data_IF_058275494667
#
_entry.id   IF_058275494667
#
_cell.length_a   1.000
_cell.length_b   1.000
_cell.length_c   1.000
_cell.angle_alpha   90.00
_cell.angle_beta   90.00
_cell.angle_gamma   90.00
#
_symmetry.space_group_name_H-M   'P 1'
#
loop_
_entity.id
_entity.type
_entity.pdbx_description
1 polymer ?
#
# COMPACT_ATOMS: atom_id res chain seq x y z
N UNK A 1 -20.38 10.50 11.37
CA UNK A 1 -19.71 9.60 11.17
C UNK A 1 -18.48 10.35 11.67
N UNK A 2 -17.80 9.84 12.74
CA UNK A 2 -16.67 9.74 13.26
C UNK A 2 -15.15 9.97 12.67
N UNK A 3 -14.32 10.33 13.18
CA UNK A 3 -12.78 10.80 12.07
C UNK A 3 -12.59 9.57 11.77
N UNK A 4 -12.00 8.47 12.28
CA UNK A 4 -11.78 7.79 12.21
C UNK A 4 -12.85 6.61 10.51
N UNK A 5 -13.93 6.51 10.77
CA UNK A 5 -14.74 6.45 9.96
C UNK A 5 -14.71 7.04 9.11
N UNK A 6 -14.33 8.44 8.79
CA UNK A 6 -13.95 9.03 7.43
C UNK A 6 -12.76 8.59 6.94
N UNK A 7 -11.87 8.43 7.53
CA UNK A 7 -10.40 8.12 7.31
C UNK A 7 -10.63 6.87 6.30
N UNK A 8 -11.24 5.73 7.33
CA UNK A 8 -10.94 4.47 6.66
C UNK A 8 -11.97 4.39 5.54
N UNK A 9 -13.02 5.48 5.01
CA UNK A 9 -13.88 5.10 3.88
C UNK A 9 -13.37 5.82 2.88
N UNK A 10 -12.05 7.21 3.02
CA UNK A 10 -11.31 7.67 2.14
C UNK A 10 -9.86 6.57 2.11
N UNK A 11 -9.89 5.89 2.34
CA UNK A 11 -8.46 4.99 2.36
C UNK A 11 -9.50 3.82 1.51
N UNK A 12 -10.85 3.45 1.85
CA UNK A 12 -11.52 2.36 0.94
C UNK A 12 -11.67 2.86 -0.48
N UNK A 13 -11.77 3.98 -1.11
CA UNK A 13 -12.09 4.73 -2.40
C UNK A 13 -10.38 4.80 -2.35
N UNK A 14 -9.67 5.46 -2.02
CA UNK A 14 -8.14 5.12 -2.59
C UNK A 14 -7.84 3.85 -3.24
N UNK A 15 -7.91 2.87 -2.34
CA UNK A 15 -7.88 1.85 -2.75
C UNK A 15 -8.63 0.93 -4.04
N UNK A 16 -10.04 1.46 -4.42
CA UNK A 16 -10.84 1.06 -5.44
C UNK A 16 -10.05 2.11 -6.72
N UNK A 17 -9.98 3.43 -6.50
CA UNK A 17 -9.80 4.19 -8.09
C UNK A 17 -7.78 4.60 -7.72
N UNK A 18 -7.24 4.25 -7.18
CA UNK A 18 -5.43 4.43 -7.38
C UNK A 18 -4.88 3.39 -7.17
N UNK A 19 -4.07 2.47 -8.06
CA UNK A 19 -3.52 1.35 -7.96
C UNK A 19 -2.63 1.42 -6.78
N UNK A 20 -2.21 0.43 -6.53
CA UNK A 20 -0.55 0.29 -6.11
C UNK A 20 0.56 -0.38 -7.46
N UNK A 21 1.41 0.35 -7.77
CA UNK A 21 2.56 -0.96 -9.12
C UNK A 21 3.61 -0.06 -8.70
N UNK A 22 4.30 -0.77 -9.52
CA UNK A 22 6.06 -1.00 -9.30
C UNK A 22 6.12 0.09 -11.09
N UNK A 23 5.85 -0.40 -12.35
CA UNK A 23 5.66 0.03 -14.04
C UNK A 23 6.30 1.07 -14.00
N UNK A 24 5.95 2.17 -12.96
CA UNK A 24 7.07 3.28 -13.06
C UNK A 24 8.86 3.16 -12.81
N UNK A 25 8.99 2.02 -11.95
CA UNK A 25 10.65 1.91 -11.52
C UNK A 25 11.20 0.53 -12.46
N UNK A 26 9.73 -0.07 -12.79
CA UNK A 26 10.74 -1.16 -13.62
C UNK A 26 11.15 -0.57 -15.79
N UNK A 27 10.03 0.78 -15.41
CA UNK A 27 10.81 1.50 -16.40
C UNK A 27 12.05 2.52 -16.56
N UNK A 28 11.98 2.53 -15.17
CA UNK A 28 13.02 3.95 -14.96
C UNK A 28 12.86 4.75 -15.39
N UNK A 29 11.31 5.37 -14.67
CA UNK A 29 10.56 6.27 -15.39
C UNK A 29 10.19 7.19 -14.19
N UNK A 30 10.15 8.62 -13.69
CA UNK A 30 9.53 9.09 -12.38
C UNK A 30 8.07 9.35 -13.14
N UNK A 31 7.70 9.00 -11.93
CA UNK A 31 6.44 8.81 -11.64
C UNK A 31 5.69 10.81 -11.59
N UNK A 32 5.45 11.20 -12.35
CA UNK A 32 4.75 13.06 -12.23
C UNK A 32 3.48 12.73 -11.82
N UNK A 33 3.03 12.40 -11.95
CA UNK A 33 1.06 12.18 -11.69
C UNK A 33 1.04 11.12 -10.78
N UNK A 34 0.68 11.42 -9.03
CA UNK A 34 0.41 10.45 -8.48
C UNK A 34 -1.06 9.62 -8.59
N UNK A 35 -1.92 10.34 -9.44
CA UNK A 35 -3.29 9.76 -9.90
C UNK A 35 -3.00 9.05 -10.27
N UNK A 36 -1.93 8.63 -11.12
CA UNK A 36 -1.80 6.97 -11.88
C UNK A 36 -1.64 5.94 -11.12
N UNK A 37 -1.28 6.01 -9.59
CA UNK A 37 -0.55 5.03 -8.87
C UNK A 37 0.79 4.61 -8.56
N UNK A 38 1.09 3.82 -7.91
CA UNK A 38 2.43 3.67 -7.83
C UNK A 38 2.56 3.19 -6.83
N UNK A 39 3.89 2.90 -6.30
CA UNK A 39 4.13 2.51 -4.89
C UNK A 39 3.89 3.12 -3.79
N UNK A 40 4.37 2.26 -2.64
CA UNK A 40 4.06 2.98 -1.25
C UNK A 40 4.36 4.30 -1.08
N UNK A 41 5.86 5.06 -1.54
CA UNK A 41 5.69 6.23 -2.09
C UNK A 41 4.92 7.19 -2.34
N UNK A 42 4.38 6.77 -3.55
CA UNK A 42 3.35 7.64 -4.45
C UNK A 42 2.26 7.65 -3.78
N UNK A 43 1.58 6.43 -2.98
CA UNK A 43 0.50 6.17 -2.86
C UNK A 43 0.20 7.12 -1.46
N UNK A 44 1.33 7.12 -0.44
CA UNK A 44 1.35 8.29 0.60
C UNK A 44 1.07 9.58 0.56
N UNK A 45 2.16 9.86 -0.76
CA UNK A 45 2.05 11.13 -1.08
C UNK A 45 0.34 11.41 -1.54
N UNK A 46 0.04 11.00 -2.85
CA UNK A 46 -1.34 10.76 -2.93
C UNK A 46 -2.32 11.01 -1.96
N UNK A 47 -2.29 10.42 -0.95
CA UNK A 47 -3.73 10.09 -0.20
C UNK A 47 -3.39 10.93 0.85
N UNK A 48 -2.26 11.87 1.42
CA UNK A 48 -1.74 12.48 2.37
C UNK A 48 -2.60 13.51 1.45
N UNK A 49 -2.59 14.14 0.44
CA UNK A 49 -3.44 15.19 -0.18
C UNK A 49 -5.19 15.33 -0.46
N UNK A 50 -5.21 14.04 -0.37
CA UNK A 50 -6.38 13.54 -0.70
C UNK A 50 -6.94 14.02 1.34
N UNK A 51 -6.37 13.50 2.29
CA UNK A 51 -6.94 13.65 3.52
C UNK A 51 -6.93 15.05 4.08
N UNK A 52 -5.49 15.93 3.57
CA UNK A 52 -5.29 17.58 3.54
C UNK A 52 -6.58 17.90 3.08
N UNK A 53 -7.22 17.35 1.63
CA UNK A 53 -8.09 18.57 1.32
C UNK A 53 -9.39 18.15 1.92
N UNK A 54 -9.09 17.13 3.09
CA UNK A 54 -10.57 16.89 3.85
C UNK A 54 -10.96 17.55 5.31
N UNK A 55 -9.25 18.43 5.09
CA UNK A 55 -9.46 19.06 6.52
C UNK A 55 -8.42 17.72 7.77
N UNK A 56 -7.97 16.84 6.97
CA UNK A 56 -7.37 15.98 8.05
C UNK A 56 -5.73 16.33 8.24
N UNK A 57 -5.02 16.28 9.01
CA UNK A 57 -3.44 16.80 9.14
C UNK A 57 -2.59 15.66 9.14
N UNK A 58 -1.84 15.18 8.40
CA UNK A 58 -1.09 13.98 8.75
C UNK A 58 0.65 14.42 8.43
N UNK A 59 1.59 13.40 8.84
CA UNK A 59 2.80 13.16 8.73
C UNK A 59 3.05 11.74 7.94
N UNK A 60 4.03 12.16 7.36
CA UNK A 60 4.93 10.67 6.78
C UNK A 60 5.34 10.01 7.88
N UNK A 61 5.60 8.66 7.69
CA UNK A 61 6.12 7.71 8.32
C UNK A 61 6.84 6.85 8.07
N UNK A 62 8.13 6.40 8.33
CA UNK A 62 8.65 5.19 7.68
C UNK A 62 8.32 3.99 8.33
N UNK A 63 8.44 2.89 7.41
CA UNK A 63 8.17 1.62 8.39
C UNK A 63 9.21 0.61 7.95
N UNK A 64 8.64 -0.58 8.56
CA UNK A 64 10.40 -1.83 7.63
C UNK A 64 9.83 -2.94 7.18
N UNK A 65 9.99 -3.15 5.95
CA UNK A 65 9.68 -4.55 5.28
C UNK A 65 10.63 -5.35 5.18
N UNK A 66 11.00 -6.64 5.43
CA UNK A 66 11.83 -7.36 6.21
C UNK A 66 13.38 -6.64 6.48
N UNK A 67 13.24 -6.22 7.95
CA UNK A 67 14.30 -5.26 8.07
C UNK A 67 14.69 -4.01 7.38
N UNK A 68 14.52 -4.10 6.38
CA UNK A 68 14.89 -2.98 5.47
C UNK A 68 13.87 -1.77 5.51
N UNK A 69 13.98 -0.21 6.07
CA UNK A 69 13.41 0.73 5.58
C UNK A 69 13.34 1.79 4.59
N UNK A 70 12.31 0.81 3.63
CA UNK A 70 11.82 1.06 2.55
C UNK A 70 10.10 1.37 2.31
N UNK A 71 9.68 1.13 3.62
CA UNK A 71 7.93 0.97 3.35
C UNK A 71 7.87 2.60 3.68
N UNK A 72 6.38 3.15 3.20
CA UNK A 72 6.44 4.36 3.74
C UNK A 72 4.72 4.47 4.08
N UNK A 73 4.32 5.12 5.08
CA UNK A 73 3.53 5.03 5.80
C UNK A 73 2.68 6.29 5.97
N UNK A 74 1.26 6.88 6.12
CA UNK A 74 1.24 7.84 6.79
C UNK A 74 0.93 8.01 8.33
N UNK A 75 1.46 8.90 9.31
CA UNK A 75 0.28 8.87 10.68
C UNK A 75 -0.08 10.06 10.48
N UNK A 76 -1.51 9.96 11.83
CA UNK A 76 -2.86 11.12 12.55
C UNK A 76 -2.78 11.32 13.80
N UNK A 77 -2.75 12.01 14.65
CA UNK A 77 -3.39 12.18 15.72
C UNK A 77 -4.81 12.73 16.10
N UNK A 78 -5.42 11.45 16.40
CA UNK A 78 -6.90 12.03 16.70
C UNK A 78 -7.43 11.86 18.46
N UNK A 79 -7.55 12.73 18.80
CA UNK A 79 -8.33 12.68 20.36
C UNK A 79 -6.62 12.73 21.03
N UNK A 80 -5.27 13.08 20.80
CA UNK A 80 -4.10 12.67 21.28
C UNK A 80 -3.30 11.63 21.12
N UNK A 81 -4.13 10.76 20.04
CA UNK A 81 -3.60 9.29 20.11
C UNK A 81 -3.27 8.94 18.44
N UNK A 82 -2.08 8.34 18.63
CA UNK A 82 -1.45 8.35 17.78
C UNK A 82 -2.10 6.81 16.19
N UNK A 83 -2.14 7.10 15.26
CA UNK A 83 -3.05 6.28 14.60
C UNK A 83 -1.77 6.38 13.16
N UNK A 84 -1.48 4.93 12.61
CA UNK A 84 -0.80 4.39 11.40
C UNK A 84 -2.16 4.40 10.14
N UNK A 85 -1.42 4.75 9.08
CA UNK A 85 -2.12 4.67 7.64
C UNK A 85 -1.38 3.61 6.67
N UNK A 86 -1.64 2.91 6.56
CA UNK A 86 -0.93 1.99 5.51
C UNK A 86 -1.69 1.74 3.87
N UNK A 87 -1.70 2.23 3.11
CA UNK A 87 -1.77 2.52 2.04
C UNK A 87 -1.40 2.01 0.63
N UNK A 88 0.57 1.84 0.85
CA UNK A 88 1.03 1.79 -0.22
C UNK A 88 1.45 0.13 0.19
N UNK A 89 0.99 -0.66 0.89
CA UNK A 89 2.09 -2.33 0.86
C UNK A 89 1.57 -3.05 -0.08
N UNK A 90 0.72 -2.65 -0.96
CA UNK A 90 0.21 -3.64 -2.14
C UNK A 90 -0.81 -4.42 -1.22
N UNK A 91 -1.37 -4.09 -0.44
CA UNK A 91 -2.60 -4.98 0.23
C UNK A 91 -3.26 -4.31 0.77
N UNK A 92 -4.49 -4.45 0.83
CA UNK A 92 -6.13 -3.75 1.10
C UNK A 92 -6.30 -3.71 2.61
N UNK A 93 -5.09 -3.08 3.11
CA UNK A 93 -5.18 -2.59 4.74
C UNK A 93 -6.44 -1.10 4.95
N UNK A 94 -7.76 -1.86 4.86
CA UNK A 94 -8.72 -0.71 5.22
C UNK A 94 -8.90 -0.16 6.72
N UNK A 95 -7.70 -0.14 7.51
CA UNK A 95 -8.21 -0.20 8.60
C UNK A 95 -6.91 1.35 9.65
N UNK A 96 -7.22 1.52 9.93
CA UNK A 96 -6.07 2.72 10.87
C UNK A 96 -5.59 1.83 11.74
N UNK A 97 -4.28 1.75 11.94
CA UNK A 97 -3.51 1.48 13.29
C UNK A 97 -2.86 1.99 14.33
N UNK A 98 -3.96 2.03 15.61
CA UNK A 98 -3.73 2.55 16.75
C UNK A 98 -2.57 2.38 17.33
N UNK A 99 -1.45 3.27 17.90
CA UNK A 99 -0.42 2.68 18.81
C UNK A 99 -0.70 2.01 19.98
N UNK A 100 -2.03 2.51 20.55
CA UNK A 100 -2.23 1.58 21.55
C UNK A 100 -3.02 0.62 22.40
N UNK A 101 -3.34 0.35 21.31
CA UNK A 101 -4.71 -0.74 20.96
C UNK A 101 -4.57 -1.77 19.44
N UNK A 102 -4.03 -2.94 19.88
CA UNK A 102 -4.40 -4.11 19.13
C UNK A 102 -4.88 -3.95 18.02
N UNK A 103 -5.36 -4.52 17.00
CA UNK A 103 -6.63 -4.78 15.85
C UNK A 103 -6.68 -5.66 15.47
N UNK A 104 -7.87 -6.55 15.17
CA UNK A 104 -7.73 -7.66 13.99
C UNK A 104 -8.82 -7.41 13.50
N UNK A 105 -9.05 -7.77 11.82
CA UNK A 105 -9.74 -7.38 10.82
C UNK A 105 -9.44 -8.11 9.82
N UNK A 106 -10.58 -8.41 8.89
CA UNK A 106 -10.86 -9.46 7.96
C UNK A 106 -11.47 -8.71 6.63
N UNK A 107 -10.87 -8.66 5.21
CA UNK A 107 -11.35 -8.39 4.29
C UNK A 107 -10.73 -8.95 2.89
N UNK A 108 -11.86 -9.62 2.05
CA UNK A 108 -11.19 -10.21 0.73
C UNK A 108 -11.07 -11.66 0.88
N UNK A 109 -11.32 -12.70 2.49
CA UNK A 109 -10.58 -13.70 2.76
C UNK A 109 -9.30 -13.54 3.27
N UNK A 110 -9.00 -11.93 3.25
CA UNK A 110 -7.72 -12.32 4.27
C UNK A 110 -7.81 -12.18 5.31
N UNK A 111 -6.95 -11.89 6.22
CA UNK A 111 -7.11 -11.28 7.59
C UNK A 111 -5.80 -10.52 8.46
N UNK A 112 -5.88 -9.50 8.88
CA UNK A 112 -4.64 -8.59 9.25
C UNK A 112 -5.07 -8.78 11.06
N UNK A 113 -3.72 -8.42 11.69
CA UNK A 113 -3.47 -8.05 13.26
C UNK A 113 -2.34 -7.09 13.49
N UNK A 114 -2.69 -6.65 14.45
CA UNK A 114 -1.51 -6.04 15.29
C UNK A 114 -1.38 -6.38 16.17
N UNK A 115 0.07 -6.62 16.83
CA UNK A 115 0.32 -6.61 17.90
C UNK A 115 1.59 -5.46 18.54
N UNK A 116 1.21 -5.06 19.43
CA UNK A 116 1.72 -3.80 19.90
C UNK A 116 2.97 -4.22 21.36
N UNK A 117 4.58 -3.51 20.97
CA UNK A 117 5.33 -3.62 21.90
C UNK A 117 5.61 -2.11 22.58
N UNK A 118 6.69 -2.44 23.31
CA UNK A 118 7.16 -0.79 24.07
C UNK A 118 7.82 -0.13 22.71
N UNK A 119 8.35 0.33 21.95
CA UNK A 119 9.05 0.88 20.65
C UNK A 119 7.96 0.60 19.07
N UNK A 120 7.04 -0.30 19.05
CA UNK A 120 6.63 -0.53 17.62
C UNK A 120 5.39 -1.41 17.98
N UNK A 121 4.75 -1.21 16.47
CA UNK A 121 3.74 -2.16 16.53
C UNK A 121 4.03 -2.81 14.89
N UNK A 122 3.82 -3.95 15.29
CA UNK A 122 3.90 -5.27 14.27
C UNK A 122 2.62 -5.51 13.79
N UNK A 123 2.47 -5.65 12.05
CA UNK A 123 1.48 -5.56 11.46
C UNK A 123 1.38 -6.98 10.57
N UNK A 124 0.57 -7.82 10.62
CA UNK A 124 0.66 -9.21 10.29
C UNK A 124 -0.70 -9.33 9.35
N UNK A 125 -0.06 -10.73 8.66
CA UNK A 125 -1.39 -10.80 7.64
C UNK A 125 -1.43 -12.50 7.21
N UNK A 126 -2.39 -12.65 7.35
CA UNK A 126 -2.74 -14.43 6.98
C UNK A 126 -3.42 -14.42 5.69
N UNK A 127 -2.96 -15.40 4.78
CA UNK A 127 -3.84 -15.97 3.46
C UNK A 127 -3.68 -17.58 3.44
N UNK A 128 -4.71 -18.00 4.05
CA UNK A 128 -4.78 -19.50 4.03
C UNK A 128 -3.76 -20.21 4.83
N UNK A 129 -3.99 -19.87 5.88
CA UNK A 129 -3.04 -20.49 7.00
C UNK A 129 -2.40 -19.36 8.20
N UNK A 130 -1.24 -19.26 8.69
CA UNK A 130 -0.59 -18.98 9.41
C UNK A 130 -0.56 -17.23 9.43
N UNK A 131 -0.88 -16.74 10.30
CA UNK A 131 0.05 -15.39 10.38
C UNK A 131 1.36 -14.90 10.06
N UNK A 132 1.81 -14.14 8.90
CA UNK A 132 3.07 -13.65 8.71
C UNK A 132 3.10 -12.16 9.21
N UNK A 133 4.28 -11.88 9.62
CA UNK A 133 4.56 -10.65 10.05
C UNK A 133 4.31 -9.66 8.69
N UNK A 134 4.09 -8.68 8.37
CA UNK A 134 3.95 -7.66 7.20
C UNK A 134 4.67 -6.50 7.08
N UNK A 135 5.13 -5.89 8.15
CA UNK A 135 5.32 -4.15 9.10
C UNK A 135 5.42 -4.39 9.61
N UNK A 136 7.16 -4.47 9.51
CA UNK A 136 7.20 -3.16 11.40
C UNK A 136 7.09 -1.50 11.21
N UNK A 137 6.44 -0.90 12.15
CA UNK A 137 6.08 -0.29 12.27
C UNK A 137 6.82 0.73 14.14
N UNK A 138 8.00 1.49 13.81
CA UNK A 138 8.48 2.07 14.85
C UNK A 138 7.21 3.74 15.67
N UNK A 139 7.30 3.19 16.45
CA UNK A 139 6.69 4.58 17.37
C UNK A 139 7.57 6.31 16.97
N UNK A 140 8.58 5.61 16.90
CA UNK A 140 9.45 6.76 16.51
C UNK A 140 9.94 6.85 14.97
N UNK A 141 9.64 7.58 14.25
CA UNK A 141 10.36 7.44 12.70
C UNK A 141 11.20 8.70 12.26
N UNK A 142 12.08 8.66 11.07
CA UNK A 142 12.77 10.26 10.83
C UNK A 142 11.94 11.28 10.48
N UNK A 143 12.42 12.64 10.16
CA UNK A 143 12.17 13.52 10.30
C UNK A 143 11.66 13.09 8.56
N UNK A 144 10.56 14.09 8.51
CA UNK A 144 9.60 14.65 7.28
C UNK A 144 10.40 14.69 6.33
N UNK A 145 11.46 15.77 6.24
CA UNK A 145 12.36 16.40 5.17
C UNK A 145 13.22 14.54 4.53
N UNK A 146 13.92 14.26 5.61
CA UNK A 146 14.68 12.78 5.43
C UNK A 146 13.56 11.94 4.57
N UNK A 147 12.56 11.52 5.13
CA UNK A 147 11.57 10.22 3.87
C UNK A 147 11.31 11.20 2.91
N UNK A 148 11.21 12.30 2.38
CA UNK A 148 10.65 12.95 1.45
C UNK A 148 12.54 13.16 0.45
N UNK A 149 13.13 13.53 1.21
CA UNK A 149 14.22 12.89 1.06
C UNK A 149 14.99 11.39 0.13
N UNK A 150 14.38 10.56 0.25
CA UNK A 150 14.31 9.18 0.63
C UNK A 150 13.59 9.35 -0.75
N UNK A 151 12.21 9.51 -0.48
CA UNK A 151 11.24 8.80 -1.34
C UNK A 151 11.70 9.56 -3.23
N UNK A 152 12.07 11.16 -2.73
CA UNK A 152 12.79 11.68 -4.12
C UNK A 152 14.39 11.13 -4.75
N UNK A 153 14.85 10.35 -3.75
CA UNK A 153 15.82 9.54 -4.33
C UNK A 153 15.40 8.11 -4.76
N UNK A 154 14.43 7.42 -5.16
CA UNK A 154 13.73 6.25 -5.33
C UNK A 154 14.14 5.47 -6.56
N UNK A 155 14.45 6.78 -7.33
CA UNK A 155 14.51 6.41 -8.86
C UNK A 155 15.81 6.21 -9.48
N UNK A 156 16.99 6.89 -8.19
CA UNK A 156 18.32 6.89 -8.89
C UNK A 156 18.69 5.63 -7.91
N UNK A 157 18.80 5.27 -6.78
CA UNK A 157 18.93 3.37 -6.29
C UNK A 157 17.68 2.84 -6.44
N UNK A 158 17.28 1.75 -6.92
CA UNK A 158 16.06 0.83 -7.08
C UNK A 158 16.55 -0.23 -6.36
N UNK A 159 18.03 -0.12 -5.79
CA UNK A 159 18.22 -1.81 -5.22
C UNK A 159 17.93 -2.05 -3.93
N UNK A 160 17.34 -1.07 -3.02
CA UNK A 160 16.62 -1.42 -1.92
C UNK A 160 15.37 -1.55 -1.64
N UNK A 161 14.72 -1.13 -2.70
CA UNK A 161 13.12 -1.96 -2.67
C UNK A 161 12.78 -3.31 -3.17
N UNK A 162 11.96 -3.52 -2.95
CA UNK A 162 12.04 -5.19 -2.33
C UNK A 162 10.91 -5.73 -3.98
N UNK A 163 10.90 -4.66 -4.74
CA UNK A 163 10.18 -5.40 -5.98
C UNK A 163 10.78 -4.30 -7.37
N UNK A 164 12.20 -4.14 -7.36
CA UNK A 164 12.41 -3.70 -8.49
C UNK A 164 12.74 -4.34 -9.39
N UNK A 165 12.44 -5.97 -9.54
CA UNK A 165 12.85 -6.97 -10.68
C UNK A 165 11.80 -7.25 -11.45
N UNK A 166 10.58 -7.13 -10.56
CA UNK A 166 9.55 -8.17 -11.45
C UNK A 166 7.97 -7.30 -10.69
N UNK A 167 7.13 -7.65 -12.11
CA UNK A 167 5.90 -6.56 -11.80
C UNK A 167 5.31 -6.98 -10.18
N UNK A 168 4.71 -5.90 -9.47
CA UNK A 168 3.84 -6.09 -8.40
C UNK A 168 2.52 -4.68 -8.92
N UNK A 169 1.22 -4.93 -8.60
CA UNK A 169 0.11 -4.45 -8.85
C UNK A 169 -1.03 -5.09 -8.28
N UNK A 170 -1.49 -4.24 -7.53
CA UNK A 170 -2.62 -4.39 -6.62
C UNK A 170 -4.12 -3.34 -6.61
N UNK A 171 -5.47 -3.72 -6.89
CA UNK A 171 -6.52 -2.61 -6.88
C UNK A 171 -7.85 -3.40 -6.11
N UNK A 172 -8.39 -3.06 -5.55
CA UNK A 172 -9.62 -3.29 -5.17
C UNK A 172 -10.97 -2.78 -6.74
N UNK A 173 -11.34 -3.80 -7.20
CA UNK A 173 -12.57 -3.54 -8.16
C UNK A 173 -13.62 -4.12 -8.44
N UNK A 174 -14.93 -4.22 -8.11
CA UNK A 174 -15.69 -4.40 -7.97
C UNK A 174 -15.82 -4.54 -6.18
N UNK A 175 -16.19 -6.06 -6.20
CA UNK A 175 -16.06 -6.82 -4.84
C UNK A 175 -14.93 -8.14 -4.97
N UNK A 176 -13.52 -7.46 -5.46
CA UNK A 176 -12.28 -8.30 -5.18
C UNK A 176 -11.05 -7.34 -5.22
N UNK A 177 -10.34 -7.99 -4.73
CA UNK A 177 -8.91 -7.49 -4.44
C UNK A 177 -7.93 -8.56 -5.44
N UNK A 178 -7.70 -7.40 -6.69
CA UNK A 178 -6.77 -8.29 -7.51
C UNK A 178 -5.36 -7.62 -7.11
N UNK A 179 -4.44 -8.88 -7.23
CA UNK A 179 -2.71 -8.99 -7.05
C UNK A 179 -2.16 -9.73 -8.20
N UNK A 180 -1.08 -8.88 -8.87
CA UNK A 180 -0.51 -9.39 -9.56
C UNK A 180 1.02 -9.21 -9.18
N UNK A 181 1.93 -10.78 -9.00
CA UNK A 181 2.82 -10.73 -8.89
C UNK A 181 3.81 -11.60 -10.17
N UNK A 182 4.55 -11.04 -10.91
CA UNK A 182 4.97 -11.63 -11.82
C UNK A 182 4.09 -11.69 -13.12
N UNK A 183 3.94 -12.77 -13.37
CA UNK A 183 2.82 -13.19 -14.07
C UNK A 183 1.49 -13.60 -13.67
N UNK A 184 1.45 -14.04 -12.57
CA UNK A 184 0.32 -14.97 -11.71
C UNK A 184 -0.45 -13.40 -11.18
N UNK A 185 -1.95 -13.59 -11.65
CA UNK A 185 -3.02 -12.66 -11.09
C UNK A 185 -3.47 -13.74 -10.18
N UNK A 186 -3.81 -13.18 -8.96
CA UNK A 186 -4.94 -13.84 -7.89
C UNK A 186 -5.64 -12.77 -7.63
N UNK A 187 -6.74 -13.28 -7.67
CA UNK A 187 -8.30 -12.59 -7.15
C UNK A 187 -8.89 -12.98 -6.10
N UNK A 188 -9.23 -12.02 -5.00
CA UNK A 188 -9.10 -12.66 -3.50
C UNK A 188 -10.95 -12.24 -3.23
N UNK A 189 -11.51 -12.82 -2.93
CA UNK A 189 -13.34 -12.29 -2.13
C UNK A 189 -13.06 -13.28 -0.97
N UNK A 190 -14.31 -12.92 -0.27
CA UNK A 190 -14.69 -13.48 0.92
C UNK A 190 -15.31 -14.93 0.94
N UNK A 191 -15.15 -15.47 -0.76
CA UNK A 191 -15.46 -16.99 -1.07
C UNK A 191 -14.28 -17.72 -1.17
N UNK A 192 -13.25 -17.19 -1.94
CA UNK A 192 -12.23 -18.12 -2.66
C UNK A 192 -11.10 -17.53 -2.99
N UNK A 193 -10.32 -17.54 -3.44
CA UNK A 193 -9.08 -17.50 -3.79
C UNK A 193 -8.54 -18.38 -5.45
N UNK A 194 -8.59 -16.95 -5.91
CA UNK A 194 -8.23 -17.93 -7.69
C UNK A 194 -7.16 -17.23 -8.01
N UNK A 195 -6.14 -18.49 -8.44
CA UNK A 195 -4.77 -18.33 -9.35
C UNK A 195 -4.73 -18.55 -10.61
N UNK A 196 -4.36 -17.72 -11.90
CA UNK A 196 -4.08 -17.35 -12.62
C UNK A 196 -2.68 -17.06 -13.55
N UNK A 197 -2.03 -18.10 -14.14
CA UNK A 197 -1.35 -17.38 -14.96
C UNK A 197 -1.21 -16.93 -16.20
N UNK A 198 -0.85 -15.83 -16.31
CA UNK A 198 -1.10 -14.62 -17.54
C UNK A 198 0.19 -14.46 -18.13
N UNK A 199 -0.55 -14.86 -19.90
CA UNK A 199 0.89 -14.35 -20.56
C UNK A 199 1.10 -12.75 -20.49
N UNK A 200 2.12 -12.28 -21.63
CA UNK A 200 2.46 -10.81 -21.30
C UNK A 200 1.12 -10.17 -21.87
N UNK A 201 0.63 -10.53 -22.78
CA UNK A 201 -0.66 -9.71 -23.89
C UNK A 201 -1.64 -9.69 -22.71
N UNK A 202 -2.19 -10.56 -22.22
CA UNK A 202 -3.14 -10.81 -20.80
C UNK A 202 -2.59 -9.60 -19.96
N UNK A 203 -1.13 -9.59 -19.66
CA UNK A 203 -1.41 -8.42 -18.43
C UNK A 203 -0.83 -7.00 -19.27
N UNK A 204 -0.57 -6.96 -20.42
CA UNK A 204 -0.70 -5.76 -21.28
C UNK A 204 -2.27 -5.29 -21.26
N UNK A 205 -3.41 -5.92 -21.58
CA UNK A 205 -4.94 -6.06 -21.67
C UNK A 205 -5.27 -5.48 -20.36
N UNK A 206 -5.06 -6.40 -19.19
CA UNK A 206 -5.69 -5.97 -18.17
C UNK A 206 -5.65 -4.68 -17.64
N UNK A 207 -4.04 -4.52 -17.39
CA UNK A 207 -3.60 -2.93 -16.91
C UNK A 207 -4.46 -2.16 -17.94
N UNK A 208 -4.44 -2.01 -19.38
CA UNK A 208 -4.66 -1.13 -19.97
C UNK A 208 -6.22 -1.10 -20.00
N UNK A 209 -7.20 -1.82 -20.04
CA UNK A 209 -8.40 -2.14 -20.67
C UNK A 209 -9.13 -2.53 -19.29
N UNK A 210 -9.14 -3.13 -18.29
CA UNK A 210 -9.55 -3.31 -16.84
C UNK A 210 -9.27 -2.34 -16.02
N UNK A 211 -7.40 -2.18 -15.92
CA UNK A 211 -7.42 -1.05 -14.63
C UNK A 211 -7.21 0.21 -15.22
N UNK A 212 -7.24 0.32 -16.17
CA UNK A 212 -6.97 1.95 -16.80
C UNK A 212 -5.94 2.46 -16.52
N UNK A 213 -4.61 1.30 -16.83
CA UNK A 213 -3.73 1.98 -16.84
C UNK A 213 -2.63 2.19 -18.45
N UNK A 214 -3.22 3.50 -18.99
CA UNK A 214 -2.96 3.80 -20.39
C UNK A 214 -1.77 4.02 -21.29
N UNK A 215 -0.70 4.69 -20.37
CA UNK A 215 0.53 4.90 -20.84
C UNK A 215 1.60 4.78 -20.21
N UNK A 216 1.78 3.35 -19.62
CA UNK A 216 2.74 2.92 -18.91
C UNK A 216 3.06 1.40 -19.46
N UNK A 217 3.59 1.19 -20.28
CA UNK A 217 4.45 -0.58 -20.53
C UNK A 217 4.85 -1.42 -19.33
N UNK A 218 4.12 -2.29 -19.85
CA UNK A 218 5.32 -3.64 -18.63
C UNK A 218 6.41 -3.86 -19.34
N UNK A 219 7.64 -3.47 -18.91
CA UNK A 219 8.50 -3.91 -19.58
C UNK A 219 8.99 -5.58 -19.70
N UNK A 220 7.86 -6.71 -19.61
CA UNK A 220 8.11 -8.02 -19.72
C UNK A 220 8.21 -7.60 -21.29
#
# INVERSE_FOLDING_TARGET
MNLINKIESLLFEEFKSVPFHNLFMLNNIENKDLSLGGTCSDKVLHFREILKNNGIETKLHSSFINNIECHRMLSVSIENQNYFIDIGSGWPSLKLFPEFKPVEYSVYGMSFKTEIFESKLIIYHKIMGDYKQMIEVPFFTKSESKILSDIENRYKDNSIYPFHNSLRFSIIKDDSFYFIKENVLRTYNDVKIIDRILSKSEINNLLRNEFGIKDIKCPC
#
